data_IF_220411227116
#
_entry.id   IF_220411227116
#
_cell.length_a   1.000
_cell.length_b   1.000
_cell.length_c   1.000
_cell.angle_alpha   90.00
_cell.angle_beta   90.00
_cell.angle_gamma   90.00
#
_symmetry.space_group_name_H-M   'P 1'
#
loop_
_entity.id
_entity.type
_entity.pdbx_description
1 polymer ?
#
# COMPACT_ATOMS: atom_id res chain seq x y z
N UNK A 1 -29.29 -8.04 -46.03
CA UNK A 1 -27.44 -8.12 -46.41
C UNK A 1 -26.59 -6.73 -46.00
N UNK A 2 -27.20 -6.07 -45.79
CA UNK A 2 -26.57 -4.67 -44.73
C UNK A 2 -26.41 -5.09 -43.62
N UNK A 3 -26.89 -5.55 -43.10
CA UNK A 3 -27.00 -6.13 -41.64
C UNK A 3 -26.18 -6.93 -41.30
N UNK A 4 -26.07 -7.73 -42.32
CA UNK A 4 -24.52 -9.00 -42.45
C UNK A 4 -23.43 -8.57 -42.27
N UNK A 5 -23.21 -7.56 -43.35
CA UNK A 5 -21.89 -6.30 -43.44
C UNK A 5 -21.49 -6.18 -42.41
N UNK A 6 -22.67 -5.28 -41.69
CA UNK A 6 -22.75 -4.50 -40.56
C UNK A 6 -22.00 -5.11 -39.29
N UNK A 7 -22.77 -6.26 -38.70
CA UNK A 7 -22.43 -7.28 -38.41
C UNK A 7 -20.99 -8.12 -38.32
N UNK A 8 -20.70 -7.94 -39.46
CA UNK A 8 -19.20 -8.64 -39.99
C UNK A 8 -18.07 -8.12 -39.62
N UNK A 9 -18.17 -6.62 -39.52
CA UNK A 9 -17.45 -5.62 -39.90
C UNK A 9 -17.05 -5.37 -38.52
N UNK A 10 -15.05 -5.71 -38.51
CA UNK A 10 -14.44 -5.07 -37.21
C UNK A 10 -14.37 -3.65 -36.76
N UNK A 11 -14.41 -2.45 -37.70
CA UNK A 11 -14.44 -1.21 -37.47
C UNK A 11 -15.87 -0.83 -37.33
N UNK A 12 -17.32 -1.38 -37.14
CA UNK A 12 -18.25 -1.27 -36.95
C UNK A 12 -18.48 -1.75 -35.93
N UNK A 13 -18.23 -2.73 -35.06
CA UNK A 13 -18.21 -3.81 -33.87
C UNK A 13 -17.78 -2.72 -33.06
N UNK A 14 -16.16 -2.19 -33.18
CA UNK A 14 -15.72 -1.46 -32.27
C UNK A 14 -15.78 -0.03 -32.09
N UNK A 15 -16.93 0.55 -33.14
CA UNK A 15 -17.46 1.91 -32.77
C UNK A 15 -19.05 1.52 -32.34
N UNK A 16 -19.99 0.38 -31.95
CA UNK A 16 -20.57 0.06 -31.97
C UNK A 16 -20.71 -0.53 -30.82
N UNK A 17 -19.56 -0.95 -29.96
CA UNK A 17 -19.06 -1.47 -28.45
C UNK A 17 -19.61 -0.31 -27.53
N UNK A 18 -20.81 -0.68 -26.79
CA UNK A 18 -21.02 -0.28 -25.87
C UNK A 18 -20.20 -0.47 -24.28
N UNK A 19 -19.52 0.10 -24.18
CA UNK A 19 -18.36 0.04 -23.07
C UNK A 19 -19.43 -0.06 -21.62
N UNK A 20 -18.83 -1.44 -21.18
CA UNK A 20 -19.26 -1.64 -20.03
C UNK A 20 -18.88 -0.81 -18.69
N UNK A 21 -20.10 -0.29 -18.20
CA UNK A 21 -19.49 0.46 -16.95
C UNK A 21 -18.80 -0.37 -15.83
N UNK A 22 -18.11 -0.03 -15.48
CA UNK A 22 -17.41 -0.52 -13.67
C UNK A 22 -18.43 -0.36 -13.05
N UNK A 23 -18.75 -1.40 -12.07
CA UNK A 23 -19.36 -1.59 -11.08
C UNK A 23 -18.75 -1.26 -10.32
N UNK A 24 -18.77 -0.02 -9.56
CA UNK A 24 -18.10 0.79 -8.25
C UNK A 24 -18.82 -0.01 -6.80
N UNK A 25 -18.00 -0.98 -6.21
CA UNK A 25 -18.27 -0.92 -5.07
C UNK A 25 -18.32 0.44 -4.25
N UNK A 26 -18.82 -0.04 -3.33
CA UNK A 26 -19.35 0.91 -1.73
C UNK A 26 -17.54 1.26 -1.54
N UNK A 27 -18.19 2.47 -1.33
CA UNK A 27 -16.42 3.26 -0.41
C UNK A 27 -16.78 2.42 0.91
N UNK A 28 -15.03 2.57 1.21
CA UNK A 28 -14.88 1.64 2.68
C UNK A 28 -15.19 3.15 3.79
N UNK A 29 -15.92 2.75 4.48
CA UNK A 29 -16.47 3.55 5.67
C UNK A 29 -14.93 4.75 6.33
N UNK A 30 -13.79 4.30 6.40
CA UNK A 30 -12.66 4.98 6.20
C UNK A 30 -12.43 6.35 5.21
N UNK A 31 -13.06 5.91 4.30
CA UNK A 31 -13.06 7.43 3.31
C UNK A 31 -14.03 8.43 3.05
N UNK A 32 -15.01 8.04 4.11
CA UNK A 32 -16.27 8.35 4.16
C UNK A 32 -16.78 9.33 5.70
N UNK A 33 -15.49 9.04 6.72
CA UNK A 33 -15.84 9.68 8.41
C UNK A 33 -14.89 10.63 8.27
N UNK A 34 -14.68 11.70 8.60
CA UNK A 34 -13.85 12.18 9.13
C UNK A 34 -12.70 11.37 10.06
N UNK A 35 -11.04 11.50 9.91
CA UNK A 35 -10.53 10.44 11.57
C UNK A 35 -8.97 11.76 10.85
N UNK A 36 -8.30 11.53 11.94
CA UNK A 36 -6.44 12.34 12.04
C UNK A 36 -6.40 11.45 10.34
N UNK A 37 -5.35 12.57 10.69
CA UNK A 37 -4.48 12.27 8.98
C UNK A 37 -3.26 11.14 9.98
N UNK A 38 -3.44 10.15 8.74
CA UNK A 38 -2.63 8.73 8.59
C UNK A 38 -3.00 7.71 9.42
N UNK A 39 -4.53 8.06 10.11
CA UNK A 39 -4.92 6.98 11.22
C UNK A 39 -5.38 5.73 10.51
N UNK A 40 -5.71 5.78 9.34
CA UNK A 40 -6.30 4.82 8.53
C UNK A 40 -5.22 4.91 7.25
N UNK A 41 -4.51 3.78 7.08
CA UNK A 41 -3.44 4.14 5.86
C UNK A 41 -3.39 2.76 4.88
N UNK A 42 -3.35 3.40 3.51
CA UNK A 42 -3.48 1.85 2.72
C UNK A 42 -1.82 2.29 2.12
N UNK A 43 -1.53 0.84 1.93
CA UNK A 43 -0.32 0.44 1.45
C UNK A 43 -0.14 -0.17 0.35
N UNK A 44 0.52 0.03 -0.61
CA UNK A 44 0.87 -0.92 -2.31
C UNK A 44 2.39 -0.75 -2.41
N UNK A 45 2.57 -1.32 -3.47
CA UNK A 45 4.14 -2.16 -4.15
C UNK A 45 4.17 -1.99 -5.32
N UNK A 46 4.69 -0.96 -5.63
CA UNK A 46 4.89 -0.90 -7.13
C UNK A 46 6.26 -1.05 -7.91
N UNK A 47 6.56 -1.32 -8.87
CA UNK A 47 8.01 -1.95 -9.43
C UNK A 47 7.68 -2.98 -10.08
N UNK A 48 9.29 -3.88 -10.18
CA UNK A 48 10.55 -3.08 -10.03
C UNK A 48 10.91 -2.57 -10.99
N UNK A 49 11.81 -1.62 -10.54
CA UNK A 49 12.77 -0.59 -11.05
C UNK A 49 13.79 -1.36 -11.15
N UNK A 50 14.68 -1.18 -12.53
CA UNK A 50 16.34 -1.14 -12.77
C UNK A 50 17.05 -0.47 -11.74
N UNK A 51 18.29 -0.79 -11.13
CA UNK A 51 18.74 0.35 -10.15
C UNK A 51 20.11 0.36 -10.79
N UNK A 52 21.30 1.00 -11.33
CA UNK A 52 22.83 0.47 -10.75
C UNK A 52 23.28 0.65 -9.44
N UNK A 53 24.32 -0.10 -9.70
CA UNK A 53 24.96 -0.30 -8.19
C UNK A 53 25.99 0.54 -7.78
N UNK A 54 25.72 1.53 -7.02
CA UNK A 54 27.06 2.76 -6.61
C UNK A 54 28.32 2.23 -6.71
N UNK A 55 28.71 1.09 -6.22
CA UNK A 55 29.76 0.66 -5.99
C UNK A 55 30.17 -0.71 -6.88
N UNK A 56 29.37 -1.51 -7.27
CA UNK A 56 29.48 -2.28 -8.45
C UNK A 56 28.90 -1.99 -9.80
N UNK A 57 29.55 -0.90 -10.79
CA UNK A 57 28.90 -0.21 -11.92
C UNK A 57 28.22 -1.11 -12.76
N UNK A 58 28.44 -2.35 -12.62
CA UNK A 58 28.33 -3.46 -13.57
C UNK A 58 26.92 -4.07 -13.19
N UNK A 59 26.66 -4.20 -11.77
CA UNK A 59 25.09 -4.49 -10.96
C UNK A 59 24.33 -4.07 -11.16
N UNK A 60 22.72 -4.63 -12.12
CA UNK A 60 21.82 -3.85 -11.96
C UNK A 60 20.72 -4.47 -10.94
N UNK A 61 21.18 -3.48 -9.87
CA UNK A 61 19.60 -3.98 -8.45
C UNK A 61 17.99 -4.00 -9.16
N UNK A 62 17.24 -4.85 -8.40
CA UNK A 62 15.90 -4.11 -8.45
C UNK A 62 15.54 -3.68 -6.93
N UNK A 63 14.72 -2.26 -6.93
CA UNK A 63 14.15 -1.92 -6.33
C UNK A 63 12.78 -1.63 -6.25
N UNK A 64 11.94 -1.39 -5.57
CA UNK A 64 10.60 -1.24 -5.55
C UNK A 64 9.99 -0.01 -4.75
N UNK A 65 9.13 0.63 -5.29
CA UNK A 65 8.34 1.98 -4.56
C UNK A 65 7.31 1.11 -3.85
N UNK A 66 7.27 1.86 -2.44
CA UNK A 66 6.20 1.57 -1.49
C UNK A 66 5.50 2.90 -1.51
N UNK A 67 4.08 2.95 -1.47
CA UNK A 67 2.92 3.98 -1.59
C UNK A 67 2.23 3.90 0.15
N UNK A 68 2.12 4.52 0.71
CA UNK A 68 1.36 4.65 1.98
C UNK A 68 0.16 6.10 1.24
N UNK A 69 -1.19 5.47 1.55
CA UNK A 69 -1.79 6.60 1.29
C UNK A 69 -3.00 6.92 2.36
N UNK A 70 -2.98 7.81 2.61
CA UNK A 70 -4.37 7.91 3.74
C UNK A 70 -5.68 8.13 3.43
N UNK A 71 -6.33 7.29 3.85
CA UNK A 71 -7.51 7.34 3.45
C UNK A 71 -8.74 8.50 3.88
N UNK A 72 -8.42 8.85 4.50
CA UNK A 72 -9.44 10.04 5.01
C UNK A 72 -8.60 11.69 4.35
N UNK A 73 -7.19 11.76 4.20
CA UNK A 73 -7.23 12.82 3.31
C UNK A 73 -6.68 12.73 2.18
N UNK A 74 -6.53 11.79 1.54
CA UNK A 74 -5.91 11.44 0.76
C UNK A 74 -4.75 11.42 0.34
N UNK A 75 -3.59 12.12 1.57
CA UNK A 75 -2.33 12.50 1.21
C UNK A 75 -1.63 10.90 0.84
N UNK A 76 -0.35 10.93 0.49
CA UNK A 76 0.29 10.63 -0.43
C UNK A 76 1.73 10.20 0.35
N UNK A 77 2.57 9.25 1.12
CA UNK A 77 3.72 9.08 1.19
C UNK A 77 4.47 8.40 0.05
N UNK A 78 5.62 8.74 0.07
CA UNK A 78 6.27 7.15 -0.79
C UNK A 78 7.61 7.27 -0.55
N UNK A 79 7.75 6.02 -0.33
CA UNK A 79 9.39 5.08 -0.16
C UNK A 79 10.13 4.53 -0.71
N UNK A 80 11.16 3.87 -0.58
CA UNK A 80 11.68 2.98 -1.76
C UNK A 80 12.16 1.78 -0.58
N UNK A 81 11.79 0.42 -0.79
CA UNK A 81 12.40 -0.31 -0.75
C UNK A 81 13.14 -1.34 -2.05
N UNK A 82 15.12 -1.23 -0.81
CA UNK A 82 16.08 -2.06 -2.05
C UNK A 82 15.74 -3.18 -2.03
N UNK A 83 14.76 -4.23 -2.08
CA UNK A 83 14.47 -5.43 -2.77
C UNK A 83 13.34 -5.50 -2.52
N UNK A 84 12.54 -6.74 -2.54
CA UNK A 84 11.21 -7.10 -1.89
C UNK A 84 11.15 -8.43 -1.17
N UNK A 85 11.60 -8.23 0.15
CA UNK A 85 11.83 -8.89 1.23
C UNK A 85 11.54 -8.00 2.31
N UNK A 86 10.83 -9.10 3.17
CA UNK A 86 10.05 -8.33 4.49
C UNK A 86 10.51 -7.34 5.16
N UNK A 87 12.14 -7.98 5.54
CA UNK A 87 13.26 -7.02 6.44
C UNK A 87 12.85 -5.74 5.96
N UNK A 88 13.18 -5.56 4.28
CA UNK A 88 13.15 -4.18 3.77
C UNK A 88 11.80 -3.19 3.52
N UNK A 89 11.31 -4.26 3.64
CA UNK A 89 9.12 -3.60 3.95
C UNK A 89 9.32 -3.25 5.10
N UNK A 90 9.58 -3.76 6.73
CA UNK A 90 9.78 -3.55 7.43
C UNK A 90 10.55 -1.99 7.86
N UNK A 91 11.67 -2.06 7.11
CA UNK A 91 12.48 -1.04 7.75
C UNK A 91 12.02 0.35 6.83
N UNK A 92 10.98 0.35 5.52
CA UNK A 92 10.04 1.42 4.88
C UNK A 92 9.06 2.04 5.82
N UNK A 93 8.45 0.61 6.35
CA UNK A 93 7.61 0.93 7.94
C UNK A 93 7.57 1.87 8.71
N UNK A 94 8.94 1.44 9.13
CA UNK A 94 9.39 2.04 10.60
C UNK A 94 10.18 3.61 10.28
N UNK A 95 10.31 3.71 8.78
CA UNK A 95 10.74 5.13 8.65
C UNK A 95 9.62 5.81 8.40
N UNK A 96 8.31 5.46 7.76
CA UNK A 96 6.95 5.60 7.48
C UNK A 96 6.49 6.07 8.73
N UNK A 97 6.49 5.76 10.07
CA UNK A 97 5.86 5.64 11.30
C UNK A 97 6.36 6.97 11.75
N UNK A 98 8.05 7.01 11.73
CA UNK A 98 9.05 7.82 12.12
C UNK A 98 8.68 9.49 12.02
N UNK A 99 8.15 9.48 10.88
CA UNK A 99 7.82 11.02 9.99
C UNK A 99 6.25 11.30 10.17
N UNK A 100 4.90 10.06 10.34
CA UNK A 100 3.83 9.71 10.05
C UNK A 100 3.30 9.88 11.16
N UNK A 101 3.77 8.65 12.26
CA UNK A 101 2.87 8.67 13.66
C UNK A 101 3.04 7.18 13.38
N UNK A 102 2.29 6.86 14.00
CA UNK A 102 1.57 5.22 14.13
C UNK A 102 0.25 5.07 13.50
N UNK A 103 -0.03 4.44 11.97
CA UNK A 103 -1.25 4.27 12.00
C UNK A 103 -2.35 3.12 12.76
N UNK A 104 -3.42 3.47 12.82
CA UNK A 104 -4.01 2.81 13.90
C UNK A 104 -4.89 1.47 12.93
N UNK A 105 -4.75 1.52 11.26
CA UNK A 105 -5.56 0.77 10.53
C UNK A 105 -4.10 0.60 9.64
N UNK A 106 -3.89 -0.48 9.24
CA UNK A 106 -3.13 -0.61 7.65
C UNK A 106 -4.14 -1.30 7.05
N UNK A 107 -4.14 -1.15 5.67
CA UNK A 107 -4.76 -1.53 4.59
C UNK A 107 -3.18 -1.98 3.57
N UNK A 108 -3.67 -3.11 3.36
CA UNK A 108 -2.77 -3.67 2.46
C UNK A 108 -3.61 -4.79 1.28
N UNK A 109 -2.90 -5.15 0.06
CA UNK A 109 -3.35 -6.43 -0.47
C UNK A 109 -2.92 -7.54 -0.06
N UNK A 110 -3.05 -8.88 -0.38
CA UNK A 110 -2.40 -9.97 0.26
C UNK A 110 -1.56 -10.49 0.01
N UNK A 111 -0.47 -9.28 -0.29
CA UNK A 111 1.00 -9.79 -1.06
C UNK A 111 1.57 -10.28 -0.29
N UNK A 112 2.53 -11.58 -0.15
CA UNK A 112 3.17 -12.44 0.56
C UNK A 112 4.11 -11.91 1.53
N UNK A 113 4.58 -10.26 1.34
CA UNK A 113 5.88 -9.68 2.06
C UNK A 113 5.04 -9.18 3.33
N UNK A 114 3.85 -8.54 2.79
CA UNK A 114 2.76 -7.65 3.87
C UNK A 114 1.99 -8.88 4.89
N UNK A 115 2.03 -10.24 4.16
CA UNK A 115 1.43 -10.76 5.01
C UNK A 115 2.40 -11.53 6.02
N UNK A 116 3.81 -11.78 5.81
CA UNK A 116 4.64 -12.21 6.32
C UNK A 116 5.38 -11.06 7.44
N UNK A 117 5.05 -9.88 7.16
CA UNK A 117 5.50 -8.38 7.88
C UNK A 117 4.69 -8.32 9.13
N UNK A 118 3.58 -8.72 8.97
CA UNK A 118 2.13 -8.58 9.95
C UNK A 118 2.15 -9.63 10.88
N UNK A 119 2.98 -10.77 10.55
CA UNK A 119 3.21 -11.64 11.32
C UNK A 119 4.49 -12.02 12.16
N UNK A 120 5.33 -10.92 11.57
CA UNK A 120 6.42 -10.92 12.44
C UNK A 120 6.00 -9.74 13.49
N UNK A 121 5.37 -8.76 12.81
CA UNK A 121 5.22 -7.75 14.06
C UNK A 121 4.28 -8.11 15.26
N UNK A 122 3.04 -8.81 15.04
CA UNK A 122 2.00 -9.67 15.59
C UNK A 122 3.16 -10.52 16.57
N UNK A 123 4.25 -11.33 16.38
CA UNK A 123 5.11 -11.42 17.12
C UNK A 123 6.03 -10.73 18.12
N UNK A 124 6.37 -9.75 17.41
CA UNK A 124 7.30 -8.59 18.48
C UNK A 124 6.32 -8.15 19.55
N UNK A 125 5.14 -7.54 18.83
CA UNK A 125 4.06 -6.94 20.16
C UNK A 125 3.58 -7.81 21.34
N UNK A 126 3.15 -8.97 20.73
CA UNK A 126 3.34 -10.42 21.72
C UNK A 126 4.55 -10.33 22.59
N UNK A 127 5.77 -10.27 22.36
CA UNK A 127 7.07 -10.37 23.33
C UNK A 127 6.99 -8.99 24.11
N UNK A 128 6.18 -7.69 23.94
CA UNK A 128 5.97 -6.79 24.52
C UNK A 128 5.70 -6.72 25.75
N UNK A 129 6.21 -6.49 26.96
CA UNK A 129 5.53 -6.04 28.19
C UNK A 129 4.47 -5.19 28.28
N UNK A 130 3.05 -5.22 28.23
CA UNK A 130 1.78 -4.47 28.06
C UNK A 130 1.70 -3.81 29.33
N UNK A 131 2.64 -4.08 30.50
CA UNK A 131 2.21 -3.57 31.76
C UNK A 131 3.18 -2.20 31.50
N UNK A 132 4.97 -2.12 31.00
CA UNK A 132 5.22 -0.97 30.94
C UNK A 132 5.03 -0.22 30.23
N UNK A 133 4.89 -1.30 28.75
CA UNK A 133 3.86 -0.18 27.82
C UNK A 133 3.08 1.05 28.01
N UNK A 134 1.89 0.52 29.21
CA UNK A 134 0.45 0.90 29.32
C UNK A 134 1.33 2.18 30.75
N UNK A 135 2.43 1.90 31.18
CA UNK A 135 3.03 2.67 32.24
C UNK A 135 3.59 4.11 32.02
N UNK A 136 4.69 3.38 30.59
CA UNK A 136 5.43 4.35 29.82
C UNK A 136 4.62 5.53 29.24
N UNK A 137 3.27 5.14 28.33
CA UNK A 137 2.55 5.49 27.91
C UNK A 137 1.78 6.58 28.83
N UNK A 138 1.20 6.48 30.01
CA UNK A 138 0.57 6.89 30.83
C UNK A 138 1.32 8.09 31.50
N UNK A 139 3.22 7.89 31.77
CA UNK A 139 4.26 8.87 31.42
C UNK A 139 4.22 9.91 30.64
N UNK A 140 4.14 9.69 29.41
CA UNK A 140 4.36 10.49 28.53
C UNK A 140 3.06 11.02 27.99
N UNK A 141 2.08 11.10 28.47
CA UNK A 141 1.08 11.94 28.16
C UNK A 141 0.37 10.99 27.20
N UNK A 142 0.50 9.76 26.30
CA UNK A 142 -0.56 9.25 25.69
C UNK A 142 -1.83 8.87 26.21
N UNK A 143 -2.65 9.30 25.38
CA UNK A 143 -3.89 8.32 25.98
C UNK A 143 -4.47 7.01 25.08
#
# INVERSE_FOLDING_TARGET
MVKSIRYNCVICKKLDKRLSEQIMGKLPVERLKPSPAWSCTAIDLFGPFKIKDEVKKRTIGKTHGVVFNCLATRAVHIDLAADYSTEKFLMVLRRFVSIRGFPSNLYSDNGLQQVAANEELKNVVKGWNQEELKTFGVMEGFK
#
